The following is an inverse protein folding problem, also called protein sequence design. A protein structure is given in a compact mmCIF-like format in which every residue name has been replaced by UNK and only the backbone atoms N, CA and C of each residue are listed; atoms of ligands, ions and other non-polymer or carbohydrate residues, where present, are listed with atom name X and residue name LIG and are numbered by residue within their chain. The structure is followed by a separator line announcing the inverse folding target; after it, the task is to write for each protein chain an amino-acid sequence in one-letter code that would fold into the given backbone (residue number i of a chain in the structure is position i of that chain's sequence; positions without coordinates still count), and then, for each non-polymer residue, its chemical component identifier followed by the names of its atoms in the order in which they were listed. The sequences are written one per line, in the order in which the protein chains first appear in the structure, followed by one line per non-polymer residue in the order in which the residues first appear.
data_IF_235244334648
#
_entry.id   IF_235244334648
#
_cell.length_a   1.000
_cell.length_b   1.000
_cell.length_c   1.000
_cell.angle_alpha   90.00
_cell.angle_beta   90.00
_cell.angle_gamma   90.00
#
_symmetry.space_group_name_H-M   'P 1'
#
loop_
_entity.id
_entity.type
_entity.pdbx_description
1 polymer ?
#
# COMPACT_ATOMS: atom_id res chain seq x y z
N UNK A 1 -2.60 -7.88 -6.35
CA UNK A 1 -3.32 -8.73 -7.03
C UNK A 1 -4.24 -9.14 -6.07
N UNK A 2 -4.39 -9.84 -4.71
CA UNK A 2 -5.20 -10.18 -3.94
C UNK A 2 -6.50 -9.81 -3.38
N UNK A 3 -5.93 -7.81 -3.25
CA UNK A 3 -6.63 -7.35 -2.91
C UNK A 3 -8.24 -6.47 -3.50
N UNK A 4 -6.88 -6.71 -4.93
CA UNK A 4 -8.22 -6.23 -6.37
C UNK A 4 -8.89 -7.40 -6.29
N UNK A 5 -8.67 -8.44 -6.39
CA UNK A 5 -9.52 -10.17 -6.34
C UNK A 5 -10.65 -10.07 -5.79
N UNK A 6 -10.31 -9.39 -4.52
CA UNK A 6 -11.42 -9.64 -3.12
C UNK A 6 -12.36 -8.63 -3.40
N UNK A 7 -11.82 -7.23 -3.48
CA UNK A 7 -12.49 -6.39 -3.70
C UNK A 7 -13.57 -6.20 -4.92
N UNK A 8 -13.00 -6.82 -6.10
CA UNK A 8 -13.75 -6.91 -7.17
C UNK A 8 -15.01 -8.34 -6.86
N UNK A 9 -14.28 -9.43 -5.87
CA UNK A 9 -15.26 -10.71 -5.80
C UNK A 9 -16.55 -10.16 -4.73
N UNK A 10 -16.35 -9.09 -4.00
CA UNK A 10 -17.31 -8.37 -3.12
C UNK A 10 -18.11 -7.27 -3.73
N UNK A 11 -18.17 -7.10 -4.87
CA UNK A 11 -18.65 -6.44 -5.76
C UNK A 11 -18.30 -4.68 -6.03
N UNK A 12 -17.17 -4.37 -5.64
CA UNK A 12 -16.94 -3.43 -5.44
C UNK A 12 -16.79 -2.54 -6.53
N UNK A 13 -16.38 -1.50 -6.85
CA UNK A 13 -15.76 -1.28 -8.34
C UNK A 13 -13.91 -1.24 -7.82
N UNK A 14 -13.28 -1.11 -8.56
CA UNK A 14 -11.86 -1.10 -7.88
C UNK A 14 -10.82 -0.30 -9.70
N UNK A 15 -10.68 0.63 -9.00
CA UNK A 15 -9.56 1.35 -9.67
C UNK A 15 -7.67 1.14 -9.17
N UNK A 16 -6.68 0.03 -10.11
CA UNK A 16 -5.68 -0.24 -9.65
C UNK A 16 -5.01 0.49 -10.71
N UNK A 17 -3.32 1.43 -9.91
CA UNK A 17 -2.23 1.84 -10.75
C UNK A 17 -1.61 0.56 -10.64
N UNK A 18 -0.71 0.74 -11.57
CA UNK A 18 0.86 -0.71 -11.41
C UNK A 18 1.33 -0.96 -12.91
N UNK A 19 2.27 -1.83 -12.95
CA UNK A 19 2.38 -2.44 -14.53
C UNK A 19 1.26 -3.67 -15.04
N UNK A 20 1.09 -3.27 -15.82
CA UNK A 20 0.09 -4.29 -16.44
C UNK A 20 0.48 -5.77 -16.29
N UNK A 21 -0.16 -6.37 -16.32
CA UNK A 21 -0.03 -8.34 -15.95
C UNK A 21 -0.95 -8.73 -16.51
N UNK A 22 -0.67 -9.99 -17.38
CA UNK A 22 -1.97 -11.40 -17.43
C UNK A 22 -3.26 -11.26 -16.67
N UNK A 23 -2.52 -11.34 -14.94
CA UNK A 23 -3.79 -11.34 -14.04
C UNK A 23 -5.00 -10.33 -14.10
N UNK A 24 -4.25 -8.89 -14.09
CA UNK A 24 -5.25 -7.39 -14.69
C UNK A 24 -6.22 -7.55 -15.94
N UNK A 25 -5.15 -8.97 -17.27
CA UNK A 25 -6.55 -9.29 -17.95
C UNK A 25 -7.58 -9.76 -17.89
N UNK A 26 -7.22 -11.02 -17.27
CA UNK A 26 -8.43 -11.51 -16.59
C UNK A 26 -9.12 -11.28 -15.78
N UNK A 27 -9.02 -10.53 -14.66
CA UNK A 27 -9.85 -9.95 -13.93
C UNK A 27 -11.17 -8.30 -14.47
N UNK A 28 -10.07 -7.78 -15.55
CA UNK A 28 -10.45 -7.15 -16.62
C UNK A 28 -11.67 -8.00 -17.19
N UNK A 29 -11.52 -9.16 -17.91
CA UNK A 29 -12.44 -10.06 -18.94
C UNK A 29 -13.33 -10.19 -18.10
N UNK A 30 -13.14 -10.27 -16.78
CA UNK A 30 -14.43 -11.45 -15.92
C UNK A 30 -15.15 -10.28 -15.20
N UNK A 31 -14.60 -8.68 -15.07
CA UNK A 31 -15.00 -7.78 -14.09
C UNK A 31 -15.72 -6.07 -14.77
N UNK A 32 -15.19 -6.30 -16.13
CA UNK A 32 -15.60 -5.46 -17.10
C UNK A 32 -15.48 -3.38 -16.57
N UNK A 33 -16.27 -3.02 -16.66
CA UNK A 33 -16.58 -1.44 -15.87
C UNK A 33 -16.12 -1.61 -14.55
N UNK A 34 -16.10 -2.74 -13.69
CA UNK A 34 -15.66 -2.64 -12.35
C UNK A 34 -14.51 -2.35 -12.08
N UNK A 35 -13.50 -2.88 -13.02
CA UNK A 35 -12.14 -2.61 -12.89
C UNK A 35 -11.58 -1.45 -13.67
N UNK A 36 -10.92 -0.09 -13.10
CA UNK A 36 -10.31 0.80 -13.98
C UNK A 36 -8.66 0.21 -13.78
N UNK A 37 -8.62 0.60 -14.63
CA UNK A 37 -6.97 0.34 -14.96
C UNK A 37 -6.45 1.45 -15.16
N UNK A 38 -5.47 2.25 -14.18
CA UNK A 38 -4.67 3.37 -14.26
C UNK A 38 -3.14 3.02 -15.01
N UNK A 39 -2.64 2.99 -16.13
CA UNK A 39 -1.33 2.48 -16.28
C UNK A 39 -0.28 3.95 -16.19
N UNK A 40 -0.40 4.26 -15.14
CA UNK A 40 0.20 5.45 -14.39
C UNK A 40 1.10 5.02 -13.76
N UNK A 41 2.32 5.57 -13.73
CA UNK A 41 3.69 5.29 -12.19
C UNK A 41 3.64 6.17 -11.38
N UNK A 42 2.75 6.03 -10.33
CA UNK A 42 2.45 6.92 -9.13
C UNK A 42 3.72 7.97 -7.93
N UNK A 43 5.22 7.63 -8.84
CA UNK A 43 6.02 7.96 -8.69
C UNK A 43 6.59 9.49 -9.01
N UNK A 44 5.50 9.44 -10.10
CA UNK A 44 5.94 10.86 -10.67
C UNK A 44 4.47 11.45 -10.94
N UNK A 45 4.55 12.90 -10.03
CA UNK A 45 3.69 13.96 -9.58
C UNK A 45 2.60 14.13 -10.80
N UNK A 46 2.80 14.05 -12.13
CA UNK A 46 2.21 14.87 -13.24
C UNK A 46 1.05 12.92 -13.96
N UNK A 47 2.11 12.05 -13.77
CA UNK A 47 1.22 10.88 -14.05
C UNK A 47 0.55 10.59 -12.77
N UNK A 48 0.24 10.28 -11.24
CA UNK A 48 -0.39 10.56 -10.19
C UNK A 48 -1.68 11.14 -10.17
N UNK A 49 -1.38 12.71 -10.91
CA UNK A 49 -2.40 13.45 -11.05
C UNK A 49 -3.19 12.93 -12.77
N UNK A 50 -2.62 12.61 -13.10
CA UNK A 50 -3.38 12.03 -14.64
C UNK A 50 -4.08 11.10 -14.48
N UNK A 51 -3.51 9.96 -13.41
CA UNK A 51 -4.33 8.97 -12.71
C UNK A 51 -6.07 9.40 -12.25
N UNK A 52 -5.35 10.32 -11.22
CA UNK A 52 -6.51 11.16 -10.45
C UNK A 52 -7.49 11.74 -11.54
N UNK A 53 -7.47 12.47 -12.30
CA UNK A 53 -8.18 13.11 -13.48
C UNK A 53 -8.87 11.99 -14.05
N UNK A 54 -8.18 11.10 -14.39
CA UNK A 54 -9.05 9.63 -15.09
C UNK A 54 -9.77 9.00 -14.20
N UNK A 55 -9.43 9.06 -12.91
CA UNK A 55 -10.19 8.11 -11.77
C UNK A 55 -11.92 9.17 -11.73
N UNK A 56 -11.54 10.59 -11.47
CA UNK A 56 -12.42 11.40 -11.39
C UNK A 56 -13.32 11.80 -12.25
N UNK A 57 -13.40 11.78 -14.01
CA UNK A 57 -13.99 11.51 -14.90
C UNK A 57 -14.97 10.22 -14.76
N UNK A 58 -14.04 8.86 -14.64
CA UNK A 58 -14.83 7.66 -14.53
C UNK A 58 -15.74 7.58 -13.29
N UNK A 59 -15.56 7.84 -12.36
CA UNK A 59 -16.38 7.99 -10.65
C UNK A 59 -16.28 9.00 -10.08
N UNK A 60 -15.89 10.12 -10.02
CA UNK A 60 -16.19 11.06 -9.63
C UNK A 60 -15.78 11.59 -7.88
N UNK A 61 -15.64 10.32 -7.52
CA UNK A 61 -15.69 10.22 -5.73
C UNK A 61 -14.65 9.23 -5.45
N UNK A 62 -14.19 8.19 -4.85
CA UNK A 62 -13.19 8.02 -3.95
C UNK A 62 -14.03 7.73 -2.53
N UNK A 63 -14.22 6.70 -2.02
CA UNK A 63 -14.42 5.89 -1.02
C UNK A 63 -13.32 5.43 0.15
N UNK A 64 -12.44 4.53 -0.63
CA UNK A 64 -11.29 4.00 -0.20
C UNK A 64 -10.28 4.38 -1.05
N UNK A 65 -8.99 4.20 -0.54
CA UNK A 65 -7.79 5.05 -1.24
C UNK A 65 -6.53 3.78 -0.11
N UNK A 66 -6.21 2.21 -0.81
CA UNK A 66 -5.17 1.29 -0.18
C UNK A 66 -3.73 1.83 -1.17
N UNK A 67 -2.69 2.58 -0.29
CA UNK A 67 -1.49 2.62 -0.78
C UNK A 67 -0.79 1.09 -0.75
N UNK A 68 -0.45 0.55 -1.51
CA UNK A 68 0.46 -0.51 -1.35
C UNK A 68 1.80 -0.41 -1.80
N UNK A 69 2.24 0.72 -1.85
CA UNK A 69 3.88 0.98 -2.34
C UNK A 69 4.89 0.31 -1.74
N UNK A 70 5.74 -0.87 -2.35
CA UNK A 70 6.29 -1.75 -1.74
C UNK A 70 7.54 -2.54 -2.86
N UNK A 71 6.85 -2.08 -4.30
CA UNK A 71 7.52 -2.75 -5.54
C UNK A 71 9.37 -2.86 -5.24
N UNK A 72 9.67 -3.32 -5.30
CA UNK A 72 11.79 -3.48 -5.90
C UNK A 72 11.88 -3.47 -7.21
N UNK A 73 10.60 -3.08 -7.56
CA UNK A 73 10.78 -3.41 -9.37
C UNK A 73 11.07 -2.19 -10.37
N UNK A 74 11.89 -1.38 -9.27
CA UNK A 74 12.07 -0.29 -10.12
C UNK A 74 13.71 -0.04 -10.05
N UNK A 75 14.20 -0.99 -10.08
CA UNK A 75 15.94 -1.45 -9.67
C UNK A 75 16.40 -1.28 -11.26
N UNK A 76 17.45 -0.22 -11.65
CA UNK A 76 18.20 0.21 -12.73
C UNK A 76 19.17 -1.30 -11.97
N UNK A 77 19.64 -2.41 -13.26
CA UNK A 77 20.21 -3.15 -13.41
C UNK A 77 21.95 -3.37 -13.11
N UNK A 78 22.13 -1.92 -12.49
CA UNK A 78 23.78 -1.67 -12.12
C UNK A 78 23.79 -0.61 -11.08
N UNK A 79 22.82 -0.87 -9.93
CA UNK A 79 23.37 0.38 -9.30
C UNK A 79 23.76 -0.58 -7.85
N UNK A 80 24.63 0.21 -6.93
CA UNK A 80 25.12 -0.55 -5.53
C UNK A 80 23.71 -0.51 -4.80
N UNK A 81 24.02 -1.51 -3.70
CA UNK A 81 23.10 -2.00 -2.80
C UNK A 81 22.53 -1.03 -1.95
N UNK A 82 23.24 -0.07 -1.84
CA UNK A 82 22.73 0.81 -0.54
C UNK A 82 21.92 2.14 -1.58
N UNK A 83 22.55 2.46 -2.91
CA UNK A 83 21.56 3.25 -4.17
C UNK A 83 20.29 2.67 -4.16
N UNK A 84 20.21 1.35 -4.23
CA UNK A 84 19.25 0.15 -4.81
C UNK A 84 18.15 1.04 -3.44
N UNK A 85 18.60 0.64 -2.38
CA UNK A 85 17.79 0.86 -1.16
C UNK A 85 17.83 2.11 -1.33
N UNK A 86 17.96 3.43 -1.22
CA UNK A 86 17.37 4.76 -1.38
C UNK A 86 16.60 4.67 -2.59
N UNK A 87 16.68 4.20 -3.64
CA UNK A 87 16.03 4.72 -4.81
C UNK A 87 14.53 4.09 -4.45
N UNK A 88 14.72 2.88 -3.47
CA UNK A 88 13.32 1.97 -3.56
C UNK A 88 12.57 2.79 -2.73
N UNK A 89 13.24 3.25 -1.53
CA UNK A 89 12.92 4.09 -0.42
C UNK A 89 12.06 5.01 -0.92
N UNK A 90 12.90 6.00 -1.70
CA UNK A 90 12.56 7.24 -2.23
C UNK A 90 11.11 7.11 -3.37
N UNK A 91 10.97 5.82 -3.70
CA UNK A 91 10.41 6.33 -5.00
C UNK A 91 8.60 5.54 -4.37
N UNK A 92 8.89 4.91 -3.24
CA UNK A 92 7.57 4.54 -2.61
C UNK A 92 7.33 5.29 -1.92
N UNK A 93 8.36 6.20 -1.22
CA UNK A 93 7.43 7.64 -0.50
C UNK A 93 7.12 8.55 -1.41
N UNK A 94 7.74 8.92 -2.60
CA UNK A 94 6.93 9.78 -3.41
C UNK A 94 5.62 9.71 -4.27
N UNK A 95 5.42 8.08 -4.32
CA UNK A 95 4.68 7.48 -4.87
C UNK A 95 3.15 7.65 -3.91
N UNK A 96 3.59 7.24 -2.36
CA UNK A 96 2.55 7.44 -1.68
C UNK A 96 2.15 8.98 -1.32
N UNK A 97 3.15 9.89 -1.31
CA UNK A 97 2.90 11.39 -1.14
C UNK A 97 1.88 11.78 -2.43
N UNK A 98 2.22 11.55 -3.63
CA UNK A 98 1.90 12.26 -4.82
C UNK A 98 0.14 11.40 -4.71
N UNK A 99 0.44 10.13 -4.55
CA UNK A 99 -0.72 9.40 -4.51
C UNK A 99 -2.40 9.60 -4.19
N UNK A 100 -1.60 10.09 -2.03
CA UNK A 100 -2.33 10.61 -1.59
C UNK A 100 -2.90 12.21 -1.72
N UNK A 101 -1.68 13.06 -1.98
CA UNK A 101 -2.05 14.84 -2.38
C UNK A 101 -3.25 14.40 -3.14
N UNK A 102 -3.32 14.18 -4.34
CA UNK A 102 -3.55 13.81 -5.44
C UNK A 102 -5.35 13.02 -5.63
N UNK A 103 -5.35 12.12 -4.71
CA UNK A 103 -6.68 11.57 -4.16
C UNK A 103 -7.44 12.25 -3.42
N UNK A 104 -7.01 13.02 -2.47
CA UNK A 104 -7.74 14.01 -1.19
C UNK A 104 -9.07 14.68 -1.99
N UNK A 105 -9.19 15.09 -2.72
CA UNK A 105 -10.42 15.71 -3.46
C UNK A 105 -11.59 14.72 -3.49
N UNK A 106 -10.92 14.06 -4.61
CA UNK A 106 -12.07 12.31 -4.61
C UNK A 106 -12.16 11.74 -3.30
N UNK A 107 -11.60 11.19 -2.69
CA UNK A 107 -11.74 11.03 -1.26
C UNK A 107 -13.20 11.93 -0.11
N UNK A 108 -12.75 12.86 0.03
CA UNK A 108 -14.04 14.38 -0.07
C UNK A 108 -15.45 14.32 -0.10
N UNK A 109 -14.92 13.54 -1.58
CA UNK A 109 -16.35 13.56 -2.47
C UNK A 109 -17.23 12.21 -2.22
N UNK A 110 -16.47 11.37 -1.17
CA UNK A 110 -16.83 10.05 -1.26
C UNK A 110 -17.53 9.48 0.25
N UNK A 111 -18.21 7.96 0.44
CA UNK A 111 -19.00 8.23 0.83
C UNK A 111 -18.06 7.27 2.75
N UNK A 112 -17.87 8.32 3.58
CA UNK A 112 -17.00 7.60 4.65
C UNK A 112 -15.71 7.38 4.23
N UNK A 113 -15.02 8.47 3.80
CA UNK A 113 -13.66 8.27 3.36
C UNK A 113 -12.56 7.62 4.61
N UNK A 114 -11.98 6.90 3.60
CA UNK A 114 -10.73 6.59 4.32
C UNK A 114 -9.19 5.86 3.41
N UNK A 115 -8.48 5.84 4.09
CA UNK A 115 -7.15 5.60 4.20
C UNK A 115 -6.52 4.69 4.71
N UNK A 116 -6.02 3.30 3.61
CA UNK A 116 -5.00 2.33 4.50
C UNK A 116 -3.74 2.04 3.67
N UNK A 117 -2.70 2.84 4.74
CA UNK A 117 -1.60 2.57 3.92
C UNK A 117 -1.01 1.42 4.40
N UNK A 118 -0.27 0.34 3.71
CA UNK A 118 0.56 -0.89 3.89
C UNK A 118 1.73 -0.68 3.46
N UNK A 119 2.70 -0.47 4.68
CA UNK A 119 4.03 -0.92 4.38
C UNK A 119 4.65 -1.99 4.69
N UNK A 120 5.89 -2.30 3.78
CA UNK A 120 6.72 -3.42 3.74
C UNK A 120 7.75 -3.15 5.12
N UNK A 121 8.28 -4.69 5.34
CA UNK A 121 9.12 -4.45 6.51
C UNK A 121 10.36 -3.55 6.62
N UNK A 122 10.82 -2.92 5.23
CA UNK A 122 11.78 -1.99 5.85
C UNK A 122 11.54 -0.35 6.74
N UNK A 123 10.32 0.13 5.45
CA UNK A 123 8.95 0.60 5.70
C UNK A 123 8.82 0.59 7.38
N UNK A 124 8.33 -0.24 7.87
CA UNK A 124 8.24 -0.20 8.97
C UNK A 124 8.99 -0.61 9.75
N UNK A 125 10.28 -1.17 9.83
CA UNK A 125 11.33 -0.67 11.06
C UNK A 125 11.55 0.39 11.46
N UNK A 126 11.33 1.80 10.81
CA UNK A 126 11.42 2.70 11.21
C UNK A 126 10.19 3.34 11.95
N UNK A 127 8.91 2.62 12.03
CA UNK A 127 8.19 2.68 12.83
C UNK A 127 8.70 2.67 14.33
N UNK A 128 9.01 1.36 14.34
CA UNK A 128 9.82 0.79 15.84
C UNK A 128 11.09 1.13 16.49
N UNK A 129 12.44 1.31 15.21
CA UNK A 129 13.59 1.66 15.50
C UNK A 129 13.79 3.00 14.86
N UNK A 130 13.13 3.77 15.10
CA UNK A 130 13.84 5.18 14.68
C UNK A 130 15.42 6.04 14.68
N UNK A 131 15.89 5.27 15.61
CA UNK A 131 17.56 5.59 16.06
C UNK A 131 18.45 4.54 15.28
N UNK A 132 18.00 3.73 14.40
CA UNK A 132 18.98 2.80 14.08
C UNK A 132 18.97 3.04 12.50
N UNK A 133 18.57 4.04 11.66
CA UNK A 133 18.61 4.33 10.20
C UNK A 133 18.90 5.92 10.72
N UNK A 134 20.14 6.32 9.33
CA UNK A 134 20.69 7.24 9.25
C UNK A 134 19.89 8.36 9.43
N UNK A 135 19.72 9.42 9.89
CA UNK A 135 18.76 10.72 10.27
C UNK A 135 18.33 11.35 8.54
N UNK A 136 17.41 11.06 7.91
CA UNK A 136 17.52 11.79 6.44
C UNK A 136 16.86 10.93 5.46
N UNK A 137 16.53 8.86 5.48
CA UNK A 137 16.67 8.64 4.48
C UNK A 137 15.10 7.95 4.67
N UNK A 138 14.23 7.66 5.34
CA UNK A 138 12.57 7.51 5.07
C UNK A 138 12.13 7.70 6.34
N UNK A 139 11.19 8.99 6.05
CA UNK A 139 10.43 9.73 7.15
C UNK A 139 8.76 9.34 6.33
N UNK A 140 8.72 8.29 5.31
CA UNK A 140 7.60 8.21 5.03
C UNK A 140 6.38 7.50 6.12
N UNK A 141 6.83 6.60 7.42
CA UNK A 141 5.82 6.43 8.69
C UNK A 141 5.85 7.48 9.12
N UNK A 142 6.57 8.72 9.24
CA UNK A 142 6.58 9.79 10.58
C UNK A 142 5.25 10.83 9.72
N UNK A 143 6.08 10.77 8.43
CA UNK A 143 4.84 11.85 7.47
C UNK A 143 3.23 11.05 7.42
N UNK A 144 2.91 9.97 7.24
CA UNK A 144 1.55 9.46 7.72
C UNK A 144 1.39 9.43 8.88
N UNK A 145 2.36 9.70 9.93
CA UNK A 145 1.41 9.76 11.41
C UNK A 145 0.80 11.31 11.18
N UNK A 146 1.81 12.43 10.70
CA UNK A 146 1.66 13.90 10.92
C UNK A 146 0.37 14.30 9.96
N UNK A 147 0.39 13.27 8.72
CA UNK A 147 -1.17 13.46 7.66
C UNK A 147 -2.29 13.13 8.14
N UNK A 148 -2.18 12.16 9.72
CA UNK A 148 -3.43 11.23 9.97
C UNK A 148 -4.40 12.47 10.31
N UNK A 149 -3.56 13.78 11.30
CA UNK A 149 -4.40 14.33 12.24
C UNK A 149 -4.87 15.89 11.56
N UNK A 150 -3.96 15.82 9.82
CA UNK A 150 -4.34 16.51 9.10
C UNK A 150 -6.12 16.15 8.16
N UNK A 151 -5.71 14.60 8.02
CA UNK A 151 -7.09 13.97 7.78
C UNK A 151 -8.22 13.74 8.19
N UNK A 152 -8.41 13.39 9.31
CA UNK A 152 -8.95 13.04 10.36
C UNK A 152 -9.72 14.20 10.16
N UNK A 153 -9.09 15.67 10.65
CA UNK A 153 -9.96 17.14 10.63
C UNK A 153 -10.86 17.36 8.89
N UNK A 154 -10.30 16.20 7.87
CA UNK A 154 -11.07 16.43 6.80
C UNK A 154 -12.09 15.68 6.49
N UNK A 155 -12.61 15.02 8.22
CA UNK A 155 -13.18 13.59 7.52
C UNK A 155 -12.92 11.91 7.31
N UNK A 156 -11.32 12.14 6.61
CA UNK A 156 -10.59 11.10 6.48
C UNK A 156 -10.40 10.13 7.24
N UNK A 157 -10.13 9.13 7.63
CA UNK A 157 -9.76 8.28 8.29
C UNK A 157 -8.32 7.30 7.78
N UNK A 158 -7.38 7.55 8.71
CA UNK A 158 -6.19 6.60 8.48
C UNK A 158 -5.68 5.72 8.65
N UNK A 159 -5.64 4.57 8.34
CA UNK A 159 -5.13 3.35 8.96
C UNK A 159 -3.70 3.24 7.91
N UNK A 160 -2.55 2.68 9.12
CA UNK A 160 -1.19 2.44 9.08
C UNK A 160 -0.78 1.10 9.49
N UNK A 161 -0.73 0.44 8.20
CA UNK A 161 -0.15 -1.16 8.63
C UNK A 161 0.94 -1.81 8.36
N UNK A 162 1.06 -2.15 9.50
CA UNK A 162 2.88 -2.64 9.60
C UNK A 162 2.24 -4.17 9.93
N UNK A 163 3.90 -4.91 9.34
CA UNK A 163 4.16 -6.30 9.86
C UNK A 163 4.38 -6.44 10.68
N UNK A 164 3.83 -7.69 11.36
CA UNK A 164 4.16 -7.77 12.97
C UNK A 164 5.86 -8.13 13.25
N UNK A 165 6.20 -9.31 12.53
CA UNK A 165 7.48 -9.62 12.67
C UNK A 165 9.06 -8.65 13.18
N UNK A 166 8.63 -7.53 13.43
CA UNK A 166 9.99 -6.29 13.41
C UNK A 166 9.79 -6.36 15.12
N UNK A 167 8.14 -7.25 15.79
CA UNK A 167 8.52 -6.56 17.66
C UNK A 167 9.60 -7.72 18.43
N UNK A 168 9.73 -8.70 17.95
CA UNK A 168 9.80 -10.40 18.40
C UNK A 168 11.00 -11.00 18.11
N UNK A 169 12.11 -11.36 18.37
CA UNK A 169 12.89 -12.31 18.03
C UNK A 169 12.13 -13.06 17.67
N UNK A 170 12.25 -14.29 17.02
CA UNK A 170 11.69 -15.57 16.63
C UNK A 170 13.20 -16.49 17.56
N UNK A 171 11.67 -16.79 18.64
CA UNK A 171 12.41 -18.10 19.17
C UNK A 171 12.06 -18.80 18.67
N UNK A 172 12.70 -20.30 18.27
CA UNK A 172 12.18 -21.51 17.63
C UNK A 172 11.20 -22.62 18.36
N UNK A 173 10.63 -21.61 18.79
CA UNK A 173 9.92 -22.45 19.64
C UNK A 173 7.99 -22.48 19.76
N UNK A 174 7.63 -21.44 19.24
CA UNK A 174 6.00 -21.17 18.82
C UNK A 174 6.32 -22.07 17.60
N UNK A 175 4.94 -22.83 17.75
CA UNK A 175 4.10 -22.97 16.68
C UNK A 175 3.33 -22.54 16.11
N UNK A 176 4.25 -21.97 14.51
CA UNK A 176 3.66 -21.34 13.70
C UNK A 176 2.15 -21.13 13.15
N UNK A 177 1.51 -20.58 13.33
CA UNK A 177 -0.05 -20.81 12.28
C UNK A 177 0.12 -20.95 10.65
N UNK A 178 -0.94 -21.57 10.41
CA UNK A 178 -0.94 -21.72 8.39
C UNK A 178 -0.12 -20.57 7.52
N UNK A 179 0.91 -20.18 6.92
CA UNK A 179 1.43 -19.71 6.14
C UNK A 179 0.85 -18.70 5.52
N UNK A 180 0.73 -17.38 6.00
CA UNK A 180 -0.34 -16.59 5.33
C UNK A 180 -0.10 -16.20 4.02
N UNK A 181 -0.61 -16.38 3.21
CA UNK A 181 -0.18 -15.84 1.91
C UNK A 181 -0.99 -14.78 1.24
N UNK A 182 -0.91 -14.56 0.40
CA UNK A 182 -1.54 -13.17 -0.30
C UNK A 182 -2.81 -12.72 -0.24
N UNK A 183 -3.51 -14.21 -0.24
CA UNK A 183 -5.06 -14.06 -0.12
C UNK A 183 -5.43 -13.85 1.43
N UNK A 184 -4.70 -14.78 2.51
CA UNK A 184 -4.91 -14.52 3.80
C UNK A 184 -4.77 -13.24 4.45
N UNK A 185 -3.59 -12.38 3.96
CA UNK A 185 -3.56 -11.37 4.51
C UNK A 185 -4.35 -10.10 3.64
N UNK A 186 -5.27 -10.24 2.31
CA UNK A 186 -6.21 -9.45 2.12
C UNK A 186 -7.23 -9.47 2.95
N UNK A 187 -7.65 -10.69 2.56
CA UNK A 187 -8.75 -11.17 3.60
C UNK A 187 -8.69 -10.56 4.98
N UNK A 188 -7.85 -10.57 5.91
CA UNK A 188 -7.37 -10.25 7.02
C UNK A 188 -7.83 -8.50 7.34
N UNK A 189 -6.89 -8.19 5.93
CA UNK A 189 -7.06 -6.44 5.86
C UNK A 189 -8.53 -6.05 5.05
N UNK A 190 -9.13 -6.58 4.31
CA UNK A 190 -10.14 -6.55 4.32
C UNK A 190 -11.19 -6.58 5.07
N UNK A 191 -11.12 -7.27 6.25
CA UNK A 191 -12.47 -7.03 7.30
C UNK A 191 -12.23 -6.35 8.18
N UNK A 192 -10.63 -5.99 8.31
CA UNK A 192 -10.14 -4.91 9.45
C UNK A 192 -10.41 -3.42 9.11
N UNK A 193 -10.62 -3.25 7.44
CA UNK A 193 -10.80 -1.84 6.49
C UNK A 193 -11.62 -1.11 7.39
N UNK A 194 -13.08 -1.58 7.73
CA UNK A 194 -14.32 -0.99 7.90
C UNK A 194 -13.88 -1.17 9.55
N UNK A 195 -13.60 -1.32 10.25
CA UNK A 195 -13.21 -0.67 11.83
C UNK A 195 -12.19 0.09 12.08
N UNK A 196 -11.86 0.81 10.92
CA UNK A 196 -10.56 2.29 11.09
C UNK A 196 -9.75 2.62 12.02
N UNK A 197 -8.88 1.31 12.45
CA UNK A 197 -8.09 1.27 13.63
C UNK A 197 -6.83 2.16 12.69
N UNK A 198 -6.59 2.93 13.36
CA UNK A 198 -5.28 3.82 13.62
C UNK A 198 -4.17 3.26 12.80
N UNK A 199 -3.87 2.23 13.66
CA UNK A 199 -2.55 1.29 13.63
C UNK A 199 -3.10 -0.08 13.22
N UNK A 200 -2.48 -0.54 12.76
CA UNK A 200 -3.03 -2.36 12.10
C UNK A 200 -1.96 -3.37 12.30
N UNK A 201 -1.51 -3.81 13.18
CA UNK A 201 -0.21 -5.05 12.78
C UNK A 201 -1.24 -6.43 12.33
N UNK A 202 -0.10 -6.76 10.86
CA UNK A 202 -0.32 -7.90 10.78
C UNK A 202 0.42 -9.18 11.42
N UNK A 203 0.23 -10.21 11.75
CA UNK A 203 0.63 -10.97 12.45
C UNK A 203 1.23 -12.01 11.11
N UNK A 204 2.57 -11.71 11.10
CA UNK A 204 2.86 -12.52 9.48
C UNK A 204 3.88 -13.33 10.43
N UNK A 205 3.15 -14.62 10.59
CA UNK A 205 4.03 -16.15 10.62
C UNK A 205 5.45 -16.51 9.85
N UNK A 206 5.52 -15.99 8.12
CA UNK A 206 6.81 -16.77 7.80
C UNK A 206 7.31 -15.38 7.25
N UNK A 207 8.97 -15.62 7.71
CA UNK A 207 10.00 -14.65 6.93
C UNK A 207 9.78 -14.71 5.35
N UNK A 208 9.77 -16.18 5.10
CA UNK A 208 9.66 -16.41 4.00
C UNK A 208 8.73 -15.48 2.68
N UNK A 209 7.75 -15.70 3.00
CA UNK A 209 6.37 -15.12 2.27
C UNK A 209 6.35 -13.06 2.27
N UNK A 210 7.50 -12.76 2.98
CA UNK A 210 7.89 -11.58 2.65
C UNK A 210 8.94 -10.75 1.69
N UNK A 211 9.86 -12.17 1.11
CA UNK A 211 10.83 -12.19 0.63
C UNK A 211 10.71 -12.90 -0.37
N UNK A 212 11.08 -13.02 -1.52
CA UNK A 212 11.25 -13.54 -2.44
C UNK A 212 13.06 -13.55 -2.77
N UNK A 213 13.40 -14.10 -1.37
CA UNK A 213 14.88 -14.68 -2.10
C UNK A 213 15.45 -15.26 -3.23
N UNK A 214 15.11 -14.83 -4.19
CA UNK A 214 15.73 -14.95 -5.57
C UNK A 214 16.87 -16.28 -5.06
N UNK A 215 16.87 -17.22 -5.82
CA UNK A 215 17.94 -18.20 -5.94
C UNK A 215 18.96 -17.87 -7.10
#
# INVERSE_FOLDING_TARGET
MALVEQLLGLGHRVATSGKDCQALDTLAAQHGSRLLRLPWQLHDEDQAASACLELCHAWGALDSLIINAGATDYLPDAVSATDVFETIVSSNQLAAEHCLGQAVPLLLKGEKPQVMAIFNRYSALQLYAPTRVTAGWNNTPQWFREARQSLKNQGIDLTVVAPHSLKTPVTSAMAFPEDWTPQSAAQELLQRLPLREPELVLEVTNLSSLWPLSR
#
